data_IF_401504398165
#
_entry.id   IF_401504398165
#
_cell.length_a   1.000
_cell.length_b   1.000
_cell.length_c   1.000
_cell.angle_alpha   90.00
_cell.angle_beta   90.00
_cell.angle_gamma   90.00
#
_symmetry.space_group_name_H-M   'P 1'
#
loop_
_entity.id
_entity.type
_entity.pdbx_description
1 polymer ?
#
# COMPACT_ATOMS: atom_id res chain seq x y z
N UNK A 1 -20.57 -3.83 20.38
CA UNK A 1 -19.17 -3.77 20.08
C UNK A 1 -18.78 -2.66 20.10
N UNK A 2 -17.75 -2.92 21.10
CA UNK A 2 -16.97 -1.54 21.69
C UNK A 2 -16.64 -0.30 20.05
N UNK A 3 -16.34 0.70 20.32
CA UNK A 3 -15.38 1.49 19.19
C UNK A 3 -14.06 0.93 18.52
N UNK A 4 -13.08 -0.04 19.87
CA UNK A 4 -12.53 -0.62 19.32
C UNK A 4 -12.02 -1.72 18.44
N UNK A 5 -12.93 -2.47 18.62
CA UNK A 5 -13.60 -4.16 17.52
C UNK A 5 -13.53 -3.13 16.13
N UNK A 6 -14.92 -2.14 16.35
CA UNK A 6 -15.22 -1.69 14.50
C UNK A 6 -14.48 -0.44 14.04
N UNK A 7 -13.40 0.12 14.23
CA UNK A 7 -12.44 1.32 14.28
C UNK A 7 -11.13 0.91 14.44
N UNK A 8 -10.35 0.52 15.70
CA UNK A 8 -8.82 0.38 15.85
C UNK A 8 -8.57 -0.69 15.24
N UNK A 9 -8.95 -1.92 15.41
CA UNK A 9 -9.10 -3.14 15.42
C UNK A 9 -8.57 -3.79 13.61
N UNK A 10 -9.82 -3.06 12.78
CA UNK A 10 -9.67 -3.27 11.16
C UNK A 10 -8.45 -2.24 10.78
N UNK A 11 -8.25 -1.04 11.08
CA UNK A 11 -6.99 -0.68 10.63
C UNK A 11 -5.49 -1.04 10.88
N UNK A 12 -5.53 -1.47 12.17
CA UNK A 12 -4.32 -1.93 12.93
C UNK A 12 -4.26 -3.47 11.77
N UNK A 13 -5.40 -4.24 11.40
CA UNK A 13 -4.88 -5.72 10.94
C UNK A 13 -4.83 -5.30 9.31
N UNK A 14 -5.13 -4.34 8.99
CA UNK A 14 -5.23 -3.37 7.40
C UNK A 14 -3.40 -2.92 7.27
N UNK A 15 -3.18 -2.31 8.40
CA UNK A 15 -2.06 -1.82 8.57
C UNK A 15 -0.39 -2.77 8.01
N UNK A 16 -1.07 -4.21 9.15
CA UNK A 16 -0.20 -4.96 9.24
C UNK A 16 -0.50 -5.48 7.77
N UNK A 17 -1.13 -6.07 7.40
CA UNK A 17 -1.02 -6.48 5.86
C UNK A 17 -0.38 -5.90 4.69
N UNK A 18 -1.09 -4.30 4.93
CA UNK A 18 -0.19 -3.28 4.07
C UNK A 18 1.22 -3.62 3.97
N UNK A 19 1.62 -3.28 5.11
CA UNK A 19 3.42 -3.93 5.73
C UNK A 19 4.05 -4.68 5.22
N UNK A 20 2.76 -5.93 5.69
CA UNK A 20 3.54 -7.42 4.92
C UNK A 20 3.81 -7.54 3.53
N UNK A 21 2.88 -6.80 3.15
CA UNK A 21 2.89 -6.65 1.59
C UNK A 21 3.70 -6.29 0.43
N UNK A 22 4.27 -5.03 1.19
CA UNK A 22 5.36 -3.50 0.92
C UNK A 22 6.40 -4.91 1.59
N UNK A 23 6.82 -4.87 2.23
CA UNK A 23 7.90 -5.66 2.77
C UNK A 23 8.20 -7.05 1.73
N UNK A 24 7.78 -8.11 1.71
CA UNK A 24 7.48 -9.00 -0.03
C UNK A 24 7.77 -8.48 -0.95
N UNK A 25 6.95 -7.93 -1.77
CA UNK A 25 7.29 -7.05 -3.03
C UNK A 25 8.35 -6.16 -3.09
N UNK A 26 8.93 -5.21 -1.80
CA UNK A 26 10.14 -4.45 -2.08
C UNK A 26 11.58 -5.26 -1.77
N UNK A 27 11.37 -5.41 -0.39
CA UNK A 27 12.43 -6.27 -0.25
C UNK A 27 13.38 -7.38 -0.57
N UNK A 28 12.20 -8.43 -0.79
CA UNK A 28 12.09 -9.63 -1.45
C UNK A 28 12.12 -9.87 -3.04
N UNK A 29 11.23 -9.30 -3.58
CA UNK A 29 10.66 -9.78 -5.02
C UNK A 29 11.38 -8.84 -6.07
N UNK A 30 11.26 -7.30 -5.72
CA UNK A 30 11.89 -6.28 -6.26
C UNK A 30 12.94 -5.54 -6.05
N UNK A 31 13.79 -6.10 -4.41
CA UNK A 31 14.95 -5.30 -4.35
C UNK A 31 16.36 -5.21 -5.47
N UNK A 32 15.96 -6.40 -6.43
CA UNK A 32 17.00 -6.47 -7.17
C UNK A 32 16.95 -5.38 -8.26
N UNK A 33 15.59 -4.85 -9.00
CA UNK A 33 15.48 -4.04 -10.16
C UNK A 33 15.69 -2.87 -9.30
N UNK A 34 15.11 -2.61 -8.09
CA UNK A 34 15.15 -1.30 -7.40
C UNK A 34 16.69 -0.48 -7.14
N UNK A 35 18.07 -1.96 -6.31
CA UNK A 35 19.39 -2.01 -6.80
C UNK A 35 19.87 -1.15 -7.95
N UNK A 36 19.96 -2.40 -8.68
CA UNK A 36 20.31 -2.05 -10.19
C UNK A 36 19.61 -0.82 -10.04
N UNK A 37 18.44 -0.51 -10.69
CA UNK A 37 17.98 1.23 -11.13
C UNK A 37 18.59 2.01 -10.50
N UNK A 38 18.95 2.15 -9.04
CA UNK A 38 19.47 3.37 -8.49
C UNK A 38 21.27 3.47 -8.58
N UNK A 39 21.43 2.18 -8.85
CA UNK A 39 22.92 2.03 -9.06
C UNK A 39 23.48 2.60 -10.68
N UNK A 40 22.43 2.41 -11.19
CA UNK A 40 22.74 2.74 -12.71
C UNK A 40 22.38 4.73 -12.94
N UNK A 41 21.76 5.03 -11.99
CA UNK A 41 21.45 6.87 -12.00
C UNK A 41 22.86 7.12 -11.05
N UNK A 42 24.10 5.89 -10.34
CA UNK A 42 25.06 7.13 -10.06
C UNK A 42 24.61 7.17 -8.26
N UNK A 43 23.51 6.76 -7.47
CA UNK A 43 22.85 6.32 -6.48
C UNK A 43 22.55 5.55 -5.99
N UNK A 44 22.93 5.26 -4.17
CA UNK A 44 22.71 4.31 -3.52
C UNK A 44 21.03 3.98 -3.16
N UNK A 45 20.39 2.82 -3.25
CA UNK A 45 19.12 2.32 -3.06
C UNK A 45 18.99 2.39 -0.99
N UNK A 46 18.03 3.70 -0.79
CA UNK A 46 17.82 3.66 0.44
C UNK A 46 16.97 2.22 1.18
N UNK A 47 17.71 1.08 1.50
CA UNK A 47 17.74 0.15 2.09
C UNK A 47 17.80 -0.25 3.74
N UNK A 48 18.17 0.88 4.31
CA UNK A 48 17.90 1.02 5.50
C UNK A 48 16.89 0.72 6.64
N UNK A 49 16.71 0.08 7.66
CA UNK A 49 15.74 -0.45 8.33
C UNK A 49 15.14 1.19 8.61
N UNK A 50 15.54 2.30 8.50
CA UNK A 50 14.44 3.44 9.06
C UNK A 50 13.39 3.75 7.60
N UNK A 51 14.45 3.53 6.47
CA UNK A 51 12.92 3.24 5.34
C UNK A 51 12.14 2.36 5.25
N UNK A 52 12.22 0.93 6.01
CA UNK A 52 11.19 0.26 6.14
C UNK A 52 10.27 0.86 7.08
N UNK A 53 10.83 1.89 8.12
CA UNK A 53 9.94 2.48 9.12
C UNK A 53 9.03 3.58 8.71
N UNK A 54 9.58 4.05 7.60
CA UNK A 54 8.75 4.68 7.09
C UNK A 54 7.47 4.24 6.11
N UNK A 55 7.54 3.06 5.64
CA UNK A 55 7.16 2.34 4.91
C UNK A 55 6.05 1.89 6.33
N UNK A 56 6.37 1.36 6.70
CA UNK A 56 5.28 1.16 7.87
C UNK A 56 4.09 2.62 8.64
N UNK A 57 4.65 3.63 8.47
CA UNK A 57 4.01 4.67 8.70
C UNK A 57 2.98 4.88 7.47
N UNK A 58 3.90 4.89 6.22
CA UNK A 58 2.69 5.03 4.72
C UNK A 58 1.67 4.09 5.15
N UNK A 59 1.90 2.83 5.80
CA UNK A 59 1.02 1.60 5.73
C UNK A 59 -0.18 2.10 6.62
N UNK A 60 0.16 2.61 7.69
CA UNK A 60 -0.92 2.81 8.63
C UNK A 60 -1.76 4.28 8.23
N UNK A 61 -1.35 5.13 7.58
CA UNK A 61 -1.77 6.11 7.14
C UNK A 61 -2.83 5.83 6.05
N UNK A 62 -2.49 5.04 4.89
CA UNK A 62 -3.25 4.46 4.07
C UNK A 62 -3.72 3.76 4.55
N UNK A 63 -3.88 2.53 5.48
CA UNK A 63 -4.67 1.99 6.02
C UNK A 63 -6.13 3.00 6.66
N UNK A 64 -5.66 4.20 7.52
CA UNK A 64 -6.74 5.14 7.79
C UNK A 64 -7.08 5.65 6.63
N UNK A 65 -6.83 5.96 5.79
CA UNK A 65 -7.60 6.52 4.41
C UNK A 65 -8.43 6.14 3.58
N UNK A 66 -7.74 4.57 3.84
CA UNK A 66 -8.97 2.89 3.32
C UNK A 66 -10.32 3.09 4.18
N UNK A 67 -10.16 3.11 5.62
CA UNK A 67 -11.28 3.09 6.33
C UNK A 67 -11.92 4.30 6.53
N UNK A 68 -11.36 5.59 5.96
CA UNK A 68 -12.39 6.70 5.63
C UNK A 68 -13.27 6.44 4.71
N UNK A 69 -12.36 6.47 3.11
CA UNK A 69 -13.19 5.98 2.04
C UNK A 69 -14.41 4.71 2.20
N UNK A 70 -13.72 3.79 3.01
CA UNK A 70 -15.18 2.50 3.27
C UNK A 70 -16.29 3.21 3.94
N UNK A 71 -15.76 4.26 4.42
CA UNK A 71 -17.23 4.67 5.32
C UNK A 71 -18.24 5.56 3.89
N UNK A 72 -17.91 5.88 2.76
CA UNK A 72 -18.85 6.27 2.08
C UNK A 72 -19.13 5.68 0.93
N UNK A 73 -18.28 5.21 0.07
CA UNK A 73 -17.87 4.35 -0.89
C UNK A 73 -17.85 2.58 -0.88
N UNK A 74 -18.82 1.78 -2.11
CA UNK A 74 -18.89 0.57 -2.01
C UNK A 74 -17.42 -0.13 -1.93
N UNK A 75 -17.57 -1.45 -1.66
CA UNK A 75 -15.87 -2.38 -2.06
C UNK A 75 -15.43 -2.37 -2.76
N UNK A 76 -15.74 -2.26 -4.12
CA UNK A 76 -15.10 -1.94 -5.04
C UNK A 76 -14.42 0.09 -5.61
N UNK A 77 -15.39 0.30 -5.48
CA UNK A 77 -15.31 2.22 -5.60
C UNK A 77 -14.14 2.02 -4.29
N UNK A 78 -14.05 1.99 -3.08
CA UNK A 78 -12.84 2.07 -2.18
C UNK A 78 -11.88 1.56 -2.36
N UNK A 79 -11.50 -0.09 -2.90
CA UNK A 79 -10.24 -0.18 -3.41
C UNK A 79 -9.99 0.31 -4.64
N UNK A 80 -10.44 0.69 -5.45
CA UNK A 80 -10.06 1.25 -6.89
C UNK A 80 -9.57 2.53 -6.42
N UNK A 81 -10.44 3.62 -5.73
CA UNK A 81 -10.04 4.97 -5.43
C UNK A 81 -8.59 4.60 -4.85
N UNK A 82 -8.31 3.76 -3.59
CA UNK A 82 -7.58 3.68 -2.40
C UNK A 82 -6.20 3.08 -3.46
N UNK A 83 -6.41 2.41 -4.17
CA UNK A 83 -5.01 2.35 -5.52
C UNK A 83 -4.52 2.66 -6.18
N UNK A 84 -5.72 3.64 -6.80
CA UNK A 84 -5.16 5.03 -7.61
C UNK A 84 -4.26 5.93 -6.77
N UNK A 85 -4.80 6.17 -5.65
CA UNK A 85 -4.12 6.91 -4.72
C UNK A 85 -3.34 7.10 -3.87
N UNK A 86 -2.89 5.78 -3.29
CA UNK A 86 -1.94 5.65 -3.11
C UNK A 86 -0.83 5.04 -3.74
N UNK A 87 -1.04 4.69 -5.00
CA UNK A 87 -0.07 3.68 -6.04
C UNK A 87 -0.07 4.52 -7.07
N UNK A 88 -0.81 4.88 -7.87
CA UNK A 88 -0.58 5.42 -9.10
C UNK A 88 -0.80 6.87 -9.12
N UNK A 89 -1.09 7.70 -7.92
CA UNK A 89 -0.57 9.32 -8.20
C UNK A 89 1.30 8.73 -8.03
N UNK A 90 1.34 8.31 -6.49
CA UNK A 90 2.95 8.10 -6.43
C UNK A 90 3.55 8.12 -7.52
N UNK A 91 3.46 6.20 -8.23
CA UNK A 91 4.04 6.32 -9.44
C UNK A 91 3.84 7.00 -10.40
N UNK A 92 3.05 8.04 -10.91
CA UNK A 92 3.35 9.32 -11.93
C UNK A 92 4.14 10.33 -11.00
N UNK A 93 4.72 10.42 -10.05
CA UNK A 93 5.65 11.42 -9.25
C UNK A 93 6.81 10.98 -9.65
N UNK A 94 7.18 9.48 -8.79
CA UNK A 94 8.27 9.24 -8.67
C UNK A 94 8.78 8.53 -10.45
N UNK A 95 8.15 8.17 -11.37
CA UNK A 95 8.06 7.95 -12.26
C UNK A 95 8.67 9.63 -13.04
N UNK A 96 7.94 10.91 -12.49
CA UNK A 96 8.32 11.71 -13.37
C UNK A 96 9.84 12.27 -13.06
N UNK A 97 9.97 11.89 -11.46
CA UNK A 97 11.26 12.04 -11.14
C UNK A 97 12.61 11.01 -11.75
N UNK A 98 12.10 10.28 -12.36
CA UNK A 98 13.06 9.46 -12.79
C UNK A 98 13.74 7.84 -12.11
N UNK A 99 12.73 8.17 -10.91
CA UNK A 99 13.63 6.99 -10.01
C UNK A 99 12.48 5.96 -9.81
N UNK A 100 11.68 5.88 -10.95
CA UNK A 100 11.11 5.10 -10.21
C UNK A 100 11.27 3.71 -11.50
N UNK A 101 12.32 2.62 -11.65
CA UNK A 101 12.21 1.51 -12.51
C UNK A 101 10.93 0.71 -13.14
N UNK A 102 10.55 1.24 -14.17
CA UNK A 102 9.45 0.89 -15.24
C UNK A 102 9.30 -0.63 -15.08
N UNK A 103 10.01 -1.50 -15.28
CA UNK A 103 9.87 -2.75 -15.35
C UNK A 103 9.34 -3.81 -14.12
N UNK A 104 9.40 -3.11 -13.03
CA UNK A 104 8.76 -3.04 -11.96
C UNK A 104 7.12 -3.32 -12.03
N UNK A 105 6.97 -2.62 -12.80
CA UNK A 105 5.16 -2.50 -12.76
C UNK A 105 4.54 -3.71 -12.92
N UNK A 106 5.17 -4.39 -13.76
CA UNK A 106 4.30 -5.48 -14.00
C UNK A 106 4.05 -6.74 -13.13
N UNK A 107 5.01 -6.62 -11.83
CA UNK A 107 4.42 -7.21 -10.69
C UNK A 107 3.94 -6.08 -10.03
N UNK A 108 3.77 -5.13 -9.75
CA UNK A 108 3.61 -4.03 -8.77
C UNK A 108 2.35 -3.77 -9.05
N UNK A 109 2.17 -3.79 -10.03
CA UNK A 109 0.24 -3.41 -10.37
C UNK A 109 -0.77 -4.78 -10.20
N UNK A 110 -0.35 -5.77 -10.19
CA UNK A 110 -1.23 -6.74 -9.96
C UNK A 110 -1.12 -7.10 -8.28
N UNK A 111 -0.08 -6.94 -7.29
CA UNK A 111 0.58 -6.98 -5.90
C UNK A 111 -0.05 -5.71 -5.44
N UNK A 112 -0.14 -4.84 -6.27
CA UNK A 112 -0.72 -3.62 -5.36
C UNK A 112 -2.65 -3.65 -5.83
N UNK A 113 -3.08 -4.29 -6.39
CA UNK A 113 -4.20 -4.50 -6.51
C UNK A 113 -4.48 -5.39 -5.31
N UNK A 114 -3.84 -6.38 -5.19
CA UNK A 114 -4.18 -7.77 -4.50
C UNK A 114 -4.28 -7.00 -2.75
N UNK A 115 -3.06 -6.38 -2.48
CA UNK A 115 -3.19 -5.60 -1.51
C UNK A 115 -3.63 -4.81 -0.98
N UNK A 116 -4.42 -4.12 -2.08
CA UNK A 116 -5.35 -3.34 -1.75
C UNK A 116 -6.81 -3.47 -1.37
N UNK A 117 -7.35 -4.47 -2.25
CA UNK A 117 -8.56 -4.96 -1.97
C UNK A 117 -8.31 -6.11 -0.83
N UNK A 118 -7.42 -6.20 -0.31
CA UNK A 118 -7.62 -7.45 0.72
C UNK A 118 -7.82 -6.38 2.10
N UNK A 119 -7.00 -5.43 2.01
CA UNK A 119 -6.45 -4.04 2.94
C UNK A 119 -8.25 -3.81 2.88
N UNK A 120 -9.09 -3.39 1.99
CA UNK A 120 -10.01 -3.05 2.06
C UNK A 120 -11.22 -4.01 2.66
N UNK A 121 -11.04 -5.16 2.38
CA UNK A 121 -11.87 -6.51 2.58
C UNK A 121 -11.71 -6.30 4.06
N UNK A 122 -10.51 -6.58 4.97
CA UNK A 122 -10.53 -6.73 6.11
C UNK A 122 -11.16 -5.23 6.87
N UNK A 123 -11.04 -4.02 6.34
CA UNK A 123 -11.55 -2.83 6.92
C UNK A 123 -13.49 -3.04 6.79
N UNK A 124 -13.65 -4.06 5.39
CA UNK A 124 -15.20 -3.38 5.29
C UNK A 124 -15.75 -5.10 6.59
N UNK A 125 -15.32 -5.79 6.13
CA UNK A 125 -15.74 -7.15 7.28
C UNK A 125 -15.58 -7.05 8.33
N UNK A 126 -14.70 -6.34 9.07
CA UNK A 126 -14.53 -5.80 10.65
C UNK A 126 -14.93 -4.60 11.05
N UNK A 127 -15.23 -3.15 10.36
CA UNK A 127 -16.08 -2.56 10.82
C UNK A 127 -17.34 -2.62 10.84
N UNK A 128 -17.90 -4.18 9.76
CA UNK A 128 -19.11 -4.49 9.98
C UNK A 128 -20.38 -3.35 8.96
N UNK A 129 -19.91 -3.18 7.82
CA UNK A 129 -20.48 -1.95 7.06
C UNK A 129 -21.09 -3.28 6.23
N UNK A 130 -22.57 -3.32 6.43
CA UNK A 130 -23.30 -3.69 4.83
C UNK A 130 -22.84 -3.07 3.74
N UNK A 131 -22.54 -4.17 2.75
CA UNK A 131 -22.58 -3.56 1.32
C UNK A 131 -24.05 -3.27 1.28
N UNK A 132 -23.83 -1.99 0.49
CA UNK A 132 -25.57 -1.40 0.12
C UNK A 132 -25.28 -1.83 -1.48
#
# INVERSE_FOLDING_TARGET
>A
MSHLKKTILPILLASIWISISEFVRNEILLKVFWVAHYQNMGLAFPSEPVNGAVWGIWSLLFAVAIFIMAKKFNFLQTSLLAWFTGFVLMWVVVGNMGVLPFNILYFAIPLSLLEVFVATFIITKLSGKKEN
#
